data_IF_323028854118
#
_entry.id   IF_323028854118
#
_cell.length_a   1.000
_cell.length_b   1.000
_cell.length_c   1.000
_cell.angle_alpha   90.00
_cell.angle_beta   90.00
_cell.angle_gamma   90.00
#
_symmetry.space_group_name_H-M   'P 1'
#
loop_
_entity.id
_entity.type
_entity.pdbx_description
1 polymer ?
#
# COMPACT_ATOMS: atom_id res chain seq x y z
N UNK A 1 34.96 11.05 -5.48
CA UNK A 1 33.49 10.39 -5.13
C UNK A 1 33.19 10.28 -3.97
N UNK A 2 32.37 11.14 -3.62
CA UNK A 2 31.37 11.25 -2.49
C UNK A 2 31.11 10.12 -2.92
N UNK A 3 30.52 8.86 -1.39
CA UNK A 3 30.12 7.86 -1.46
C UNK A 3 28.81 7.93 -1.24
N UNK A 4 27.90 7.53 -2.10
CA UNK A 4 26.62 7.05 -2.45
C UNK A 4 25.74 6.89 -0.81
N UNK A 5 24.50 7.63 -0.79
CA UNK A 5 23.77 7.36 0.50
C UNK A 5 23.18 5.95 0.38
N UNK A 6 23.47 5.34 1.50
CA UNK A 6 22.42 3.93 1.19
C UNK A 6 21.53 3.62 1.85
N UNK A 7 20.30 3.16 1.31
CA UNK A 7 19.19 3.01 1.88
C UNK A 7 18.71 1.99 2.01
N UNK A 8 18.50 0.75 2.99
CA UNK A 8 17.79 -0.13 2.90
C UNK A 8 16.35 -0.44 2.47
N UNK A 9 15.93 -1.42 1.95
CA UNK A 9 14.76 -1.39 1.32
C UNK A 9 14.15 -2.62 1.55
N UNK A 10 13.20 -3.20 2.34
CA UNK A 10 12.70 -4.23 2.88
C UNK A 10 11.13 -4.38 2.29
N UNK A 11 11.05 -5.28 1.48
CA UNK A 11 10.18 -6.20 0.63
C UNK A 11 10.00 -5.40 -0.84
N UNK A 12 10.64 -6.18 -1.72
CA UNK A 12 10.42 -6.25 -3.35
C UNK A 12 9.84 -7.38 -3.95
N UNK A 13 8.39 -6.95 -3.85
CA UNK A 13 7.31 -7.04 -3.91
C UNK A 13 6.81 -6.52 -5.53
N UNK A 14 5.71 -6.59 -5.73
CA UNK A 14 5.43 -5.88 -7.09
C UNK A 14 5.22 -4.15 -6.91
N UNK A 15 5.41 -3.72 -5.82
CA UNK A 15 5.76 -2.28 -5.73
C UNK A 15 7.29 -1.63 -4.79
N UNK A 16 7.55 -2.84 -4.41
CA UNK A 16 8.80 -2.22 -4.00
C UNK A 16 9.80 -2.20 -4.89
N UNK A 17 10.01 -3.62 -5.65
CA UNK A 17 11.22 -3.44 -6.59
C UNK A 17 11.05 -2.59 -7.63
N UNK A 18 10.33 -1.92 -8.30
CA UNK A 18 10.41 -0.81 -9.15
C UNK A 18 10.78 0.70 -8.48
N UNK A 19 9.89 0.87 -6.92
CA UNK A 19 10.73 1.68 -6.49
C UNK A 19 12.03 1.44 -5.68
N UNK A 20 12.37 0.36 -5.57
CA UNK A 20 14.19 0.19 -5.41
C UNK A 20 14.71 0.59 -6.50
N UNK A 21 14.54 0.36 -7.68
CA UNK A 21 14.62 0.91 -9.24
C UNK A 21 15.24 2.18 -9.00
N UNK A 22 13.98 2.92 -8.52
CA UNK A 22 13.75 4.22 -8.61
C UNK A 22 15.07 5.01 -8.05
N UNK A 23 14.66 4.48 -7.21
CA UNK A 23 16.17 4.81 -5.86
C UNK A 23 17.57 4.57 -6.42
N UNK A 24 18.21 3.70 -7.02
CA UNK A 24 19.13 3.12 -7.46
C UNK A 24 19.49 4.08 -8.74
N UNK A 25 18.38 4.63 -9.64
CA UNK A 25 18.35 5.35 -10.64
C UNK A 25 18.85 6.85 -9.70
N UNK A 26 17.96 7.20 -9.25
CA UNK A 26 18.15 8.48 -8.37
C UNK A 26 19.70 8.47 -7.88
N UNK A 27 20.53 7.34 -7.77
CA UNK A 27 21.76 7.82 -7.55
C UNK A 27 22.59 7.13 -6.07
N UNK A 28 21.14 6.67 -5.23
CA UNK A 28 21.52 6.04 -4.20
C UNK A 28 21.55 4.40 -4.41
N UNK A 29 22.70 3.98 -3.26
CA UNK A 29 23.02 2.90 -2.97
C UNK A 29 21.98 1.79 -2.38
N UNK A 30 21.27 0.39 -2.76
CA UNK A 30 20.22 0.28 -2.31
C UNK A 30 20.44 -0.75 -1.92
N UNK A 31 20.62 -1.36 -0.22
CA UNK A 31 20.13 -2.88 0.20
C UNK A 31 18.84 -2.98 0.32
N UNK A 32 18.60 -4.05 -1.04
CA UNK A 32 17.51 -4.67 -0.86
C UNK A 32 16.87 -6.25 0.04
N UNK A 33 16.22 -6.53 0.43
CA UNK A 33 16.04 -7.53 1.47
C UNK A 33 14.41 -8.05 0.90
N UNK A 34 14.50 -9.31 0.48
CA UNK A 34 12.92 -9.93 0.21
C UNK A 34 12.68 -10.96 1.62
N UNK A 35 11.63 -11.41 2.04
CA UNK A 35 11.50 -12.72 2.76
C UNK A 35 11.83 -14.16 1.70
N UNK A 36 12.02 -14.08 0.17
CA UNK A 36 12.08 -14.90 -0.38
C UNK A 36 13.47 -14.16 -0.69
N UNK A 37 14.67 -14.47 -0.57
CA UNK A 37 15.72 -14.43 -0.77
C UNK A 37 15.58 -14.25 -2.28
N UNK A 38 15.54 -15.24 -2.87
CA UNK A 38 15.67 -15.07 -4.61
C UNK A 38 15.33 -13.71 -5.04
N UNK A 39 14.51 -13.19 -4.84
CA UNK A 39 13.67 -12.06 -5.40
C UNK A 39 14.76 -10.85 -4.76
N UNK A 40 15.26 -10.90 -4.28
CA UNK A 40 16.17 -9.47 -3.63
C UNK A 40 17.45 -10.30 -4.54
N UNK A 41 17.94 -11.22 -4.34
CA UNK A 41 19.07 -11.59 -5.68
C UNK A 41 18.80 -11.35 -6.91
N UNK A 42 17.81 -11.64 -7.64
CA UNK A 42 17.70 -11.39 -8.94
C UNK A 42 17.39 -10.36 -9.31
N UNK A 43 16.95 -9.25 -8.35
CA UNK A 43 16.80 -7.48 -8.42
C UNK A 43 18.37 -7.85 -8.67
N UNK A 44 19.04 -7.69 -7.61
CA UNK A 44 20.33 -7.16 -7.62
C UNK A 44 21.31 -7.47 -8.45
N UNK A 45 21.03 -8.36 -9.11
CA UNK A 45 22.03 -9.29 -10.70
C UNK A 45 21.15 -8.04 -11.90
N UNK A 46 19.99 -7.92 -11.60
CA UNK A 46 19.24 -7.04 -13.24
C UNK A 46 19.76 -5.92 -12.87
N UNK A 47 20.10 -5.15 -11.86
CA UNK A 47 19.68 -3.49 -11.71
C UNK A 47 20.89 -3.26 -10.91
N UNK A 48 21.39 -2.20 -11.74
CA UNK A 48 22.74 -1.24 -11.24
C UNK A 48 22.66 -0.77 -10.13
N UNK A 49 23.13 -0.45 -8.63
CA UNK A 49 23.10 0.39 -7.37
C UNK A 49 22.16 -0.69 -6.51
N UNK A 50 22.08 -1.63 -7.39
CA UNK A 50 20.80 -2.74 -6.44
C UNK A 50 22.25 -3.89 -5.73
N UNK A 51 21.79 -3.70 -3.94
CA UNK A 51 22.95 -4.97 -3.78
C UNK A 51 21.65 -6.26 -2.85
N UNK A 52 21.63 -7.47 -2.88
CA UNK A 52 21.09 -7.74 -1.52
C UNK A 52 21.65 -8.44 -0.75
N UNK A 53 21.15 -7.82 0.16
CA UNK A 53 21.08 -8.21 1.81
C UNK A 53 21.35 -9.40 2.23
N UNK A 54 22.06 -9.72 3.11
CA UNK A 54 21.99 -11.23 3.35
C UNK A 54 21.19 -11.33 4.86
N UNK A 55 21.05 -10.26 5.97
CA UNK A 55 20.47 -10.07 6.87
C UNK A 55 19.89 -8.70 6.85
N UNK A 56 18.90 -8.66 8.03
CA UNK A 56 18.23 -7.45 8.71
C UNK A 56 19.73 -6.82 9.03
N UNK A 57 20.99 -6.91 9.55
CA UNK A 57 21.86 -6.71 10.49
C UNK A 57 22.74 -5.95 9.42
N UNK A 58 23.05 -6.67 8.50
CA UNK A 58 23.15 -5.98 7.34
C UNK A 58 23.09 -4.37 6.20
N UNK A 59 21.82 -4.75 6.55
CA UNK A 59 21.15 -3.31 6.40
C UNK A 59 21.32 -2.38 7.39
N UNK A 60 20.76 -2.78 8.59
CA UNK A 60 20.73 -1.77 9.82
C UNK A 60 21.92 -1.29 10.28
N UNK A 61 23.13 -1.92 9.61
CA UNK A 61 24.68 -1.44 10.12
C UNK A 61 25.02 -0.28 9.13
N UNK A 62 24.93 -0.81 7.49
CA UNK A 62 24.79 0.36 6.47
C UNK A 62 23.81 1.36 6.43
N UNK A 63 22.90 1.16 6.76
CA UNK A 63 21.96 2.36 6.33
C UNK A 63 21.43 3.53 7.24
N UNK A 64 21.21 4.87 7.42
CA UNK A 64 20.60 5.39 8.42
C UNK A 64 18.84 5.44 7.59
N UNK A 65 18.54 5.22 6.73
CA UNK A 65 16.97 5.29 6.09
C UNK A 65 16.84 3.92 5.01
N UNK A 66 15.75 3.71 6.48
CA UNK A 66 15.36 1.88 5.69
C UNK A 66 13.81 2.11 5.27
N UNK A 67 13.68 1.63 4.46
CA UNK A 67 11.87 1.91 3.85
C UNK A 67 11.41 -0.01 4.26
N UNK A 68 10.26 0.09 4.12
CA UNK A 68 9.42 -1.04 4.29
C UNK A 68 8.57 -0.89 3.54
N UNK A 69 8.30 -2.15 2.76
CA UNK A 69 6.87 -2.10 1.74
C UNK A 69 6.49 -3.55 1.70
N UNK A 70 5.93 -3.52 2.74
CA UNK A 70 5.23 -4.96 3.02
C UNK A 70 3.38 -5.03 3.25
N UNK A 71 3.29 -6.18 3.62
CA UNK A 71 1.87 -6.51 3.37
C UNK A 71 0.96 -6.04 4.41
N UNK A 72 1.68 -5.77 5.89
CA UNK A 72 0.78 -5.41 6.81
C UNK A 72 1.44 -4.55 7.82
N UNK A 73 1.04 -3.85 8.94
CA UNK A 73 1.45 -3.65 10.22
C UNK A 73 2.43 -4.70 11.12
N UNK A 74 1.81 -6.23 11.13
CA UNK A 74 2.24 -6.90 11.72
C UNK A 74 3.59 -7.74 11.01
N UNK A 75 3.57 -7.73 9.72
CA UNK A 75 5.18 -7.94 9.13
C UNK A 75 6.17 -6.44 9.01
N UNK A 76 5.61 -5.25 9.09
CA UNK A 76 6.43 -4.48 9.75
C UNK A 76 7.15 -4.32 10.79
N UNK A 77 5.81 -4.50 11.74
CA UNK A 77 7.00 -4.98 13.39
C UNK A 77 7.27 -6.04 13.37
N UNK A 78 7.62 -7.20 12.78
CA UNK A 78 7.57 -8.48 12.97
C UNK A 78 9.45 -8.28 12.46
N UNK A 79 9.72 -7.20 11.22
CA UNK A 79 11.00 -7.10 10.48
C UNK A 79 11.15 -6.09 11.40
N UNK A 80 11.04 -4.96 11.78
CA UNK A 80 11.08 -3.45 12.57
C UNK A 80 11.66 -4.38 14.02
N UNK A 81 10.74 -4.67 14.97
CA UNK A 81 11.07 -5.04 16.34
C UNK A 81 11.48 -6.59 16.58
N UNK A 82 11.24 -7.33 15.63
CA UNK A 82 11.67 -9.23 15.65
C UNK A 82 9.69 -9.22 16.78
N UNK A 83 9.88 -10.54 16.97
CA UNK A 83 9.01 -11.34 17.44
C UNK A 83 8.53 -10.69 18.91
N UNK A 84 7.19 -11.07 19.28
CA UNK A 84 6.69 -10.52 20.52
C UNK A 84 7.35 -11.70 21.73
N UNK A 85 8.13 -11.12 22.96
CA UNK A 85 8.10 -11.88 23.56
C UNK A 85 10.13 -12.65 23.63
N UNK A 86 10.45 -12.68 23.36
CA UNK A 86 11.85 -12.43 22.32
C UNK A 86 12.67 -11.60 23.27
N UNK A 87 13.33 -11.46 24.22
CA UNK A 87 14.26 -10.81 24.76
C UNK A 87 14.81 -9.71 23.99
N UNK A 88 14.64 -8.72 24.29
CA UNK A 88 15.73 -7.21 23.39
C UNK A 88 17.09 -7.92 23.30
N UNK A 89 17.76 -8.57 21.98
CA UNK A 89 19.02 -9.04 21.49
C UNK A 89 19.60 -8.00 22.33
N UNK A 90 20.96 -8.37 22.84
CA UNK A 90 21.98 -7.71 23.71
C UNK A 90 22.45 -7.52 22.08
N UNK A 91 23.08 -5.64 22.02
CA UNK A 91 23.59 -5.18 20.69
C UNK A 91 24.33 -6.43 20.26
N UNK A 92 24.55 -7.06 18.87
CA UNK A 92 25.57 -8.27 18.29
C UNK A 92 24.69 -9.45 17.91
N UNK A 93 23.31 -9.71 18.10
CA UNK A 93 22.64 -10.75 17.98
C UNK A 93 21.29 -10.76 17.60
N UNK A 94 21.00 -9.20 16.23
CA UNK A 94 20.10 -8.79 15.85
C UNK A 94 19.03 -9.41 15.23
N UNK A 95 18.26 -10.33 15.37
CA UNK A 95 16.82 -10.78 14.72
C UNK A 95 15.77 -10.08 14.26
N UNK A 96 16.24 -8.80 14.50
CA UNK A 96 15.34 -7.23 14.14
C UNK A 96 16.14 -6.41 13.56
N UNK A 97 15.56 -5.28 12.68
CA UNK A 97 16.03 -4.17 12.39
C UNK A 97 16.38 -3.60 13.38
N UNK A 98 15.55 -2.54 13.94
CA UNK A 98 15.97 -1.87 15.09
C UNK A 98 17.20 -2.08 16.75
N UNK A 99 17.38 -3.31 16.13
CA UNK A 99 18.65 -4.16 17.14
C UNK A 99 19.85 -3.64 16.62
N UNK A 100 20.19 -3.27 15.28
CA UNK A 100 21.35 -3.25 14.48
C UNK A 100 21.51 -1.69 14.15
N UNK A 101 19.89 -1.00 13.96
CA UNK A 101 19.96 0.85 13.46
C UNK A 101 21.01 1.42 14.26
N UNK A 102 21.31 2.42 14.15
CA UNK A 102 22.09 3.34 14.89
C UNK A 102 20.77 4.66 15.45
N UNK A 103 21.45 5.23 16.60
CA UNK A 103 20.93 6.29 16.94
C UNK A 103 20.70 7.38 15.94
N UNK A 104 19.74 7.99 15.71
CA UNK A 104 19.05 8.79 14.55
C UNK A 104 18.75 8.40 13.55
N UNK A 105 19.09 6.86 12.95
CA UNK A 105 18.31 6.64 12.08
C UNK A 105 16.63 6.36 11.26
N UNK A 106 16.54 6.70 10.83
CA UNK A 106 15.03 6.52 10.20
C UNK A 106 14.17 5.64 9.20
N UNK A 107 13.29 5.17 10.39
CA UNK A 107 12.36 3.51 9.00
C UNK A 107 11.08 4.37 8.37
N UNK A 108 10.96 4.47 7.57
CA UNK A 108 9.87 5.39 6.27
C UNK A 108 8.90 3.87 5.87
N UNK A 109 7.65 3.81 6.81
CA UNK A 109 6.69 2.48 6.69
C UNK A 109 6.00 3.42 4.98
N UNK A 110 6.30 2.78 3.96
CA UNK A 110 5.88 2.85 2.63
C UNK A 110 4.30 1.85 2.95
N UNK A 111 4.06 0.99 3.67
CA UNK A 111 3.34 -0.32 3.67
C UNK A 111 1.71 0.46 3.83
N UNK A 112 0.87 -0.67 3.83
CA UNK A 112 -0.78 -0.10 4.14
C UNK A 112 -0.56 -1.25 5.35
N UNK A 113 -0.08 -0.17 6.65
CA UNK A 113 -0.68 -0.38 7.99
C UNK A 113 -1.84 0.13 8.92
N UNK A 114 -2.35 -0.23 9.86
CA UNK A 114 -2.88 0.26 10.34
C UNK A 114 -2.66 1.19 11.66
N UNK A 115 -2.93 2.65 11.32
CA UNK A 115 -2.46 4.23 11.95
C UNK A 115 -1.91 3.63 13.65
N UNK A 116 -2.77 2.92 14.47
CA UNK A 116 -2.62 2.77 15.52
C UNK A 116 -1.52 1.62 15.98
N UNK A 117 -1.11 0.68 14.79
CA UNK A 117 -0.22 -0.03 15.12
C UNK A 117 0.98 0.79 14.87
N UNK A 118 0.79 1.71 13.79
CA UNK A 118 2.31 2.71 13.45
C UNK A 118 2.64 4.00 14.44
N UNK A 119 1.36 4.19 15.06
CA UNK A 119 2.00 4.76 16.18
C UNK A 119 2.46 4.13 17.70
N UNK A 120 2.41 3.09 17.79
CA UNK A 120 2.81 2.37 18.96
C UNK A 120 4.29 1.61 18.55
N UNK A 121 4.34 0.98 16.93
CA UNK A 121 5.99 1.09 16.71
C UNK A 121 6.88 2.46 16.95
N UNK A 122 6.11 3.64 16.63
CA UNK A 122 6.81 4.85 16.54
C UNK A 122 7.37 4.77 17.86
N UNK A 123 6.46 4.75 19.29
CA UNK A 123 6.57 5.02 20.46
C UNK A 123 7.81 4.40 20.68
N UNK A 124 7.70 2.61 20.65
CA UNK A 124 8.95 1.48 20.60
C UNK A 124 9.97 1.97 20.08
N UNK A 125 10.07 2.38 18.57
CA UNK A 125 11.67 3.02 18.10
C UNK A 125 12.10 4.23 18.95
N UNK A 126 11.15 5.10 18.99
CA UNK A 126 12.02 6.52 19.86
C UNK A 126 12.42 5.98 21.41
N UNK A 127 12.22 5.05 21.99
CA UNK A 127 13.13 4.19 23.16
C UNK A 127 14.27 4.02 22.50
N UNK A 128 14.36 3.65 21.14
CA UNK A 128 15.79 3.18 20.74
C UNK A 128 16.87 4.23 20.17
N UNK A 129 15.79 5.47 20.45
CA UNK A 129 16.28 6.54 19.34
C UNK A 129 16.37 6.80 17.86
N UNK A 130 15.44 5.95 17.33
CA UNK A 130 15.17 5.87 15.88
C UNK A 130 13.69 6.37 15.68
N UNK A 131 13.81 7.01 14.68
CA UNK A 131 12.25 7.92 14.08
C UNK A 131 11.81 6.76 13.35
N UNK A 132 10.48 6.89 12.89
CA UNK A 132 9.58 6.56 12.48
C UNK A 132 8.65 7.41 11.37
N UNK A 133 8.76 7.41 10.34
CA UNK A 133 7.48 7.96 9.03
C UNK A 133 6.93 7.24 8.47
N UNK A 134 5.49 7.18 8.59
CA UNK A 134 4.43 6.66 7.73
C UNK A 134 4.53 7.48 6.46
N UNK A 135 4.38 6.75 5.38
CA UNK A 135 4.73 7.15 3.90
C UNK A 135 3.78 6.40 3.02
N UNK A 136 2.83 5.93 3.22
CA UNK A 136 1.84 4.97 2.39
C UNK A 136 1.78 5.54 1.01
N UNK A 137 1.43 5.16 -0.39
CA UNK A 137 1.69 5.26 -1.33
C UNK A 137 0.33 5.10 -2.05
N UNK A 138 -0.32 5.77 -3.34
CA UNK A 138 -1.14 5.68 -4.08
C UNK A 138 -0.50 5.98 -5.77
N UNK A 139 -1.14 5.08 -6.24
CA UNK A 139 -0.75 4.93 -8.02
C UNK A 139 -0.60 3.57 -8.66
N UNK A 140 -0.30 2.89 -7.79
CA UNK A 140 0.13 1.47 -8.45
C UNK A 140 1.17 1.06 -9.16
N UNK A 141 1.70 -0.24 -9.67
CA UNK A 141 3.00 -0.71 -10.21
C UNK A 141 3.17 0.26 -10.88
N UNK A 142 2.35 1.26 -12.04
CA UNK A 142 2.19 2.03 -13.19
C UNK A 142 3.46 3.36 -12.37
N UNK A 143 2.86 3.62 -11.62
CA UNK A 143 3.55 5.24 -10.75
C UNK A 143 4.77 4.58 -10.33
N UNK A 144 5.05 3.52 -9.43
CA UNK A 144 6.12 2.76 -8.75
C UNK A 144 7.10 3.08 -9.90
N UNK A 145 7.05 2.63 -11.39
CA UNK A 145 8.11 2.39 -12.37
C UNK A 145 8.24 3.26 -12.50
N UNK A 146 7.48 4.78 -12.67
CA UNK A 146 7.80 6.08 -13.03
C UNK A 146 8.12 7.29 -12.23
N UNK A 147 8.23 6.91 -10.71
CA UNK A 147 8.38 7.82 -9.76
C UNK A 147 7.34 8.66 -9.89
N UNK A 148 6.12 8.26 -10.11
CA UNK A 148 5.21 9.13 -10.10
C UNK A 148 3.99 9.03 -9.06
N UNK A 149 4.36 8.42 -8.09
CA UNK A 149 3.11 8.09 -6.74
C UNK A 149 2.73 9.22 -6.10
N UNK A 150 1.81 9.49 -5.40
CA UNK A 150 1.22 10.14 -4.28
C UNK A 150 1.64 9.31 -3.30
N UNK A 151 2.42 10.32 -2.60
CA UNK A 151 3.23 9.63 -0.79
C UNK A 151 1.95 10.52 -0.20
N UNK A 152 1.97 9.96 1.07
CA UNK A 152 0.83 10.66 2.24
C UNK A 152 2.23 10.81 3.28
N UNK A 153 2.24 11.26 3.82
CA UNK A 153 3.56 11.63 4.77
C UNK A 153 3.14 11.97 6.24
N UNK A 154 3.42 11.05 7.29
CA UNK A 154 2.93 11.11 8.58
C UNK A 154 4.34 11.35 9.48
N UNK A 155 4.35 12.20 10.18
CA UNK A 155 5.55 12.12 11.37
C UNK A 155 6.14 13.31 11.75
N UNK A 156 7.46 13.68 12.24
CA UNK A 156 8.32 14.78 12.16
C UNK A 156 8.70 15.35 11.36
N UNK A 157 7.54 16.56 10.87
CA UNK A 157 7.89 17.65 9.64
C UNK A 157 9.62 17.81 9.36
N UNK A 158 10.83 18.27 10.34
CA UNK A 158 12.25 17.69 10.12
C UNK A 158 12.40 16.56 9.46
N UNK A 159 11.99 15.25 9.84
CA UNK A 159 12.45 14.42 9.39
C UNK A 159 11.80 13.79 7.83
N UNK A 160 10.43 14.09 7.44
CA UNK A 160 9.90 14.19 6.43
C UNK A 160 10.72 15.56 5.35
N UNK A 161 11.46 16.77 5.56
CA UNK A 161 11.63 17.46 4.95
C UNK A 161 13.53 16.63 4.99
N UNK A 162 13.82 16.01 5.71
CA UNK A 162 14.88 15.30 5.41
C UNK A 162 15.32 14.17 4.73
N UNK A 163 14.19 13.40 4.31
CA UNK A 163 13.89 12.04 3.30
C UNK A 163 13.51 12.95 1.97
N UNK A 164 13.45 14.58 1.69
CA UNK A 164 13.24 15.02 0.11
C UNK A 164 13.55 13.99 -0.37
N UNK A 165 15.11 14.29 -0.60
CA UNK A 165 15.79 13.72 -1.89
C UNK A 165 15.28 12.32 -2.03
N UNK A 166 14.87 11.43 -1.18
CA UNK A 166 14.59 10.33 -1.11
C UNK A 166 13.47 9.95 -2.00
N UNK A 167 11.95 10.82 -1.07
CA UNK A 167 10.63 10.98 -1.96
C UNK A 167 10.90 11.14 -3.75
N UNK A 168 11.86 12.14 -3.91
CA UNK A 168 11.72 12.99 -5.15
C UNK A 168 11.96 11.73 -6.41
N UNK A 169 12.91 10.80 -5.74
CA UNK A 169 12.29 9.52 -6.82
C UNK A 169 11.61 8.87 -7.21
N UNK A 170 11.08 8.68 -5.92
CA UNK A 170 9.31 8.12 -5.91
C UNK A 170 8.20 8.51 -6.25
N UNK A 171 8.16 9.70 -5.84
CA UNK A 171 6.95 10.64 -6.21
C UNK A 171 6.67 12.14 -5.51
N UNK A 172 5.33 12.11 -5.70
CA UNK A 172 5.49 14.05 -4.92
C UNK A 172 4.80 13.20 -2.96
N UNK A 173 4.90 14.04 -2.28
CA UNK A 173 4.83 13.81 -0.96
C UNK A 173 3.53 15.05 -0.75
N UNK A 174 2.58 14.34 0.34
CA UNK A 174 1.70 15.05 0.46
C UNK A 174 1.77 15.03 2.15
N UNK A 175 2.41 16.19 2.99
CA UNK A 175 2.30 15.91 4.47
C UNK A 175 0.56 15.91 4.65
N UNK A 176 0.72 14.41 5.75
CA UNK A 176 -0.46 14.44 6.44
C UNK A 176 -0.69 15.06 7.89
N UNK A 177 -0.09 15.30 8.44
CA UNK A 177 0.07 15.78 10.01
C UNK A 177 1.41 14.62 10.80
N UNK A 178 0.76 14.54 12.15
CA UNK A 178 1.66 13.53 13.20
C UNK A 178 1.53 12.02 12.73
N UNK A 179 2.87 11.39 13.07
CA UNK A 179 2.77 10.09 12.98
C UNK A 179 1.37 9.08 13.02
N UNK A 180 1.43 8.14 11.73
CA UNK A 180 0.20 7.43 11.99
C UNK A 180 -1.30 8.22 11.00
N UNK A 181 -0.71 9.73 10.29
CA UNK A 181 -1.77 9.96 9.28
C UNK A 181 -1.85 9.75 8.09
N UNK A 182 -0.43 9.96 7.55
CA UNK A 182 -0.32 8.72 6.65
C UNK A 182 -1.37 7.71 6.21
N UNK A 183 -0.86 6.73 6.95
CA UNK A 183 -1.61 5.33 6.94
C UNK A 183 -3.02 5.44 6.85
N UNK A 184 -3.82 6.60 8.15
CA UNK A 184 -4.75 6.95 7.98
C UNK A 184 -5.85 7.73 6.77
N UNK A 185 -4.83 8.35 5.88
CA UNK A 185 -4.90 9.10 4.88
C UNK A 185 -5.18 7.51 4.04
N UNK A 186 -4.42 7.19 4.19
CA UNK A 186 -4.69 6.16 3.15
C UNK A 186 -5.62 5.29 2.92
N UNK A 187 -6.26 4.68 3.99
CA UNK A 187 -6.99 4.15 4.53
C UNK A 187 -8.52 4.96 3.56
N UNK A 188 -8.99 5.88 4.30
CA UNK A 188 -9.56 7.11 3.75
C UNK A 188 -9.42 6.59 2.16
N UNK A 189 -8.69 7.41 1.60
CA UNK A 189 -8.04 6.79 0.55
C UNK A 189 -8.96 5.88 -0.22
N UNK A 190 -8.50 4.79 0.04
CA UNK A 190 -8.97 3.32 -0.28
C UNK A 190 -10.53 3.25 0.02
N UNK A 191 -10.86 3.45 0.52
CA UNK A 191 -12.36 3.53 1.01
C UNK A 191 -12.93 4.20 -0.06
N UNK A 192 -12.50 5.88 0.08
CA UNK A 192 -13.66 6.50 -1.21
C UNK A 192 -13.12 5.97 -2.77
N UNK A 193 -11.76 5.40 -2.59
CA UNK A 193 -11.77 4.46 -4.12
C UNK A 193 -12.40 3.26 -4.07
N UNK A 194 -13.01 2.61 -3.22
CA UNK A 194 -13.99 1.47 -3.31
C UNK A 194 -15.08 2.09 -3.25
N UNK A 195 -15.88 3.02 -2.76
CA UNK A 195 -17.41 3.05 -2.49
C UNK A 195 -17.44 3.96 -3.92
N UNK A 196 -16.50 4.59 -5.09
CA UNK A 196 -16.54 5.38 -5.92
C UNK A 196 -16.57 3.77 -7.07
N UNK A 197 -15.94 2.93 -6.55
CA UNK A 197 -16.10 1.35 -7.87
C UNK A 197 -17.12 0.97 -7.61
N UNK A 198 -17.91 0.90 -6.43
CA UNK A 198 -18.92 -0.32 -6.19
C UNK A 198 -20.38 0.75 -6.72
N UNK A 199 -20.00 1.92 -6.66
CA UNK A 199 -21.46 3.03 -6.82
C UNK A 199 -21.39 3.10 -8.43
N UNK A 200 -20.30 2.94 -9.33
CA UNK A 200 -19.75 3.46 -10.80
C UNK A 200 -20.58 1.72 -11.41
N UNK A 201 -20.06 0.72 -10.76
CA UNK A 201 -20.13 -0.38 -11.16
C UNK A 201 -21.79 -0.83 -11.17
N UNK A 202 -22.65 -0.49 -10.42
CA UNK A 202 -24.37 -0.60 -10.30
C UNK A 202 -24.66 0.90 -10.98
N UNK A 203 -24.00 1.66 -11.27
CA UNK A 203 -25.05 2.77 -12.27
C UNK A 203 -24.58 2.37 -13.71
N UNK A 204 -23.72 1.27 -14.06
CA UNK A 204 -23.26 1.12 -15.22
C UNK A 204 -24.27 -0.07 -15.62
N UNK A 205 -24.59 -0.93 -14.58
CA UNK A 205 -25.49 -2.59 -14.32
C UNK A 205 -26.99 -1.51 -14.75
N UNK A 206 -27.26 -0.73 -14.31
CA UNK A 206 -28.89 -0.43 -14.05
C UNK A 206 -28.85 0.41 -15.54
N UNK A 207 -27.80 1.27 -16.01
CA UNK A 207 -27.76 1.90 -17.35
C UNK A 207 -28.22 1.12 -18.31
N UNK A 208 -27.28 -0.26 -18.64
CA UNK A 208 -27.19 -1.17 -19.04
C UNK A 208 -28.90 -1.61 -19.40
N UNK A 209 -29.46 -2.27 -18.17
CA UNK A 209 -30.61 -2.58 -18.09
C UNK A 209 -31.53 -1.86 -18.11
N UNK A 210 -31.52 -0.55 -18.21
CA UNK A 210 -32.58 0.95 -18.79
C UNK A 210 -32.54 0.50 -20.24
N UNK A 211 -31.10 0.22 -20.62
CA UNK A 211 -31.07 -0.01 -22.41
C UNK A 211 -29.94 1.32 -22.93
N UNK A 212 -29.37 1.98 -22.02
CA UNK A 212 -28.20 2.85 -21.56
C UNK A 212 -26.58 1.88 -22.49
N UNK A 213 -26.47 2.90 -22.98
CA UNK A 213 -24.72 2.09 -23.95
C UNK A 213 -23.77 2.41 -22.57
N UNK A 214 -22.96 1.36 -22.04
CA UNK A 214 -22.39 1.53 -21.28
C UNK A 214 -21.10 2.48 -21.05
N UNK A 215 -20.92 2.62 -22.76
CA UNK A 215 -20.02 3.68 -22.99
C UNK A 215 -20.03 5.07 -22.99
N UNK A 216 -21.16 4.95 -23.51
CA UNK A 216 -22.23 6.49 -23.52
C UNK A 216 -21.98 6.76 -21.83
N UNK A 217 -22.82 5.86 -21.28
CA UNK A 217 -22.92 6.01 -19.67
C UNK A 217 -21.79 7.02 -18.71
N UNK A 218 -20.67 5.99 -19.36
CA UNK A 218 -19.34 6.27 -18.84
C UNK A 218 -18.76 7.77 -19.34
N UNK A 219 -18.77 7.84 -20.62
CA UNK A 219 -18.84 9.08 -21.08
C UNK A 219 -19.68 10.58 -20.59
N UNK A 220 -20.87 10.00 -20.33
CA UNK A 220 -21.12 10.91 -19.54
C UNK A 220 -20.81 11.39 -17.98
N UNK A 221 -21.01 9.97 -17.01
CA UNK A 221 -20.27 10.33 -15.90
C UNK A 221 -18.68 11.07 -15.67
N UNK A 222 -18.05 10.80 -16.97
CA UNK A 222 -16.52 11.31 -17.17
C UNK A 222 -16.89 13.22 -16.83
N UNK A 223 -17.56 13.70 -17.86
CA UNK A 223 -18.10 14.72 -18.34
C UNK A 223 -18.72 15.21 -17.14
N UNK A 224 -19.48 14.67 -16.33
CA UNK A 224 -20.43 15.82 -14.82
C UNK A 224 -19.73 15.25 -13.87
N UNK A 225 -20.51 15.70 -13.01
CA UNK A 225 -20.32 15.67 -11.35
C UNK A 225 -20.02 14.15 -10.62
N UNK A 226 -20.63 13.03 -11.48
CA UNK A 226 -20.24 11.44 -11.25
C UNK A 226 -18.76 11.50 -11.15
N UNK A 227 -18.26 12.06 -11.87
CA UNK A 227 -16.51 11.90 -12.32
C UNK A 227 -15.53 11.28 -11.32
N UNK A 228 -15.02 10.07 -11.12
CA UNK A 228 -13.82 9.60 -9.99
C UNK A 228 -13.40 8.90 -11.02
N UNK A 229 -11.97 8.39 -9.98
CA UNK A 229 -10.94 7.45 -10.50
C UNK A 229 -11.37 6.58 -11.26
N UNK A 230 -12.71 5.77 -11.00
CA UNK A 230 -13.34 4.40 -11.62
C UNK A 230 -13.46 5.00 -12.99
N UNK A 231 -14.54 5.94 -13.26
CA UNK A 231 -15.09 6.43 -14.43
C UNK A 231 -13.79 6.66 -15.62
N UNK A 232 -12.64 7.74 -14.66
CA UNK A 232 -11.59 8.17 -15.14
C UNK A 232 -10.44 6.80 -15.98
N UNK A 233 -10.02 5.79 -15.09
CA UNK A 233 -9.41 4.77 -15.33
C UNK A 233 -9.80 3.51 -15.44
N UNK A 234 -10.71 2.82 -15.23
CA UNK A 234 -10.93 1.67 -14.70
C UNK A 234 -12.06 1.10 -15.91
N UNK A 235 -13.25 2.12 -16.22
CA UNK A 235 -14.65 1.66 -16.88
C UNK A 235 -14.15 1.18 -18.17
N UNK A 236 -13.68 1.68 -19.09
CA UNK A 236 -13.08 0.86 -20.10
C UNK A 236 -12.16 0.15 -20.56
N UNK A 237 -11.08 0.66 -19.61
CA UNK A 237 -9.90 -0.89 -19.76
C UNK A 237 -10.23 -2.04 -19.21
N UNK A 238 -11.12 -2.07 -18.00
CA UNK A 238 -10.93 -3.19 -17.12
C UNK A 238 -12.36 -3.98 -17.21
N UNK A 239 -13.19 -3.34 -17.13
CA UNK A 239 -15.10 -3.30 -16.70
C UNK A 239 -15.56 -3.62 -18.06
N UNK A 240 -15.23 -2.83 -18.96
CA UNK A 240 -15.96 -3.05 -20.18
C UNK A 240 -15.66 -3.52 -21.08
N UNK A 241 -14.30 -3.36 -20.85
CA UNK A 241 -13.28 -4.80 -21.69
C UNK A 241 -13.57 -6.24 -21.03
N UNK A 242 -13.97 -6.04 -20.02
CA UNK A 242 -14.01 -7.66 -19.47
C UNK A 242 -12.41 -8.58 -18.73
N UNK A 243 -11.75 -7.49 -19.11
CA UNK A 243 -10.21 -8.08 -19.13
C UNK A 243 -9.77 -8.10 -17.70
N UNK A 244 -10.31 -7.41 -15.85
CA UNK A 244 -10.29 -7.47 -14.49
C UNK A 244 -9.12 -7.60 -14.32
N UNK A 245 -7.78 -7.00 -15.03
CA UNK A 245 -6.11 -6.79 -14.87
C UNK A 245 -5.30 -5.78 -14.54
N UNK A 246 -6.56 -4.71 -13.63
CA UNK A 246 -5.63 -3.69 -12.91
C UNK A 246 -4.46 -3.80 -12.10
N UNK A 247 -4.51 -5.08 -11.77
CA UNK A 247 -3.12 -5.57 -10.96
C UNK A 247 -3.56 -4.98 -9.30
N UNK A 248 -4.56 -4.77 -8.53
CA UNK A 248 -4.29 -5.08 -7.63
C UNK A 248 -5.64 -5.86 -6.89
N UNK A 249 -5.33 -6.79 -6.49
CA UNK A 249 -6.47 -7.88 -5.58
C UNK A 249 -7.46 -7.40 -4.93
N UNK A 250 -8.78 -8.09 -5.13
CA UNK A 250 -9.98 -7.70 -3.85
C UNK A 250 -9.53 -7.30 -2.34
N UNK A 251 -8.72 -8.64 -2.43
CA UNK A 251 -8.37 -8.88 -0.83
C UNK A 251 -7.68 -7.74 -0.46
N UNK A 252 -6.58 -7.14 -1.03
CA UNK A 252 -5.89 -6.03 -0.41
C UNK A 252 -7.18 -4.68 -0.46
N UNK A 253 -7.69 -4.46 -1.60
CA UNK A 253 -8.76 -3.33 -1.20
C UNK A 253 -9.31 -3.75 -0.23
N UNK A 254 -9.91 -4.98 0.20
CA UNK A 254 -11.03 -5.45 1.86
C UNK A 254 -10.32 -4.64 2.65
N UNK A 255 -9.17 -5.48 2.73
CA UNK A 255 -8.18 -5.23 4.07
C UNK A 255 -7.85 -3.52 3.87
N UNK A 256 -7.42 -2.88 2.87
CA UNK A 256 -7.69 -1.21 3.18
C UNK A 256 -8.64 -0.57 3.81
N UNK A 257 -10.22 -0.86 3.22
CA UNK A 257 -11.17 -0.25 3.53
C UNK A 257 -11.45 -1.04 4.76
N UNK A 258 -11.17 -2.00 5.16
CA UNK A 258 -11.10 -2.68 7.16
C UNK A 258 -10.15 -2.05 7.89
N UNK A 259 -9.68 -1.64 7.25
CA UNK A 259 -8.50 -0.35 8.42
C UNK A 259 -9.37 1.16 8.55
N UNK A 260 -9.67 1.39 7.02
CA UNK A 260 -10.41 2.79 7.39
C UNK A 260 -12.10 2.28 8.69
N UNK A 261 -12.52 1.51 8.54
CA UNK A 261 -13.43 0.96 9.62
C UNK A 261 -13.26 0.86 10.81
N UNK A 262 -12.05 0.09 11.23
CA UNK A 262 -10.99 0.07 12.52
C UNK A 262 -10.82 1.59 13.05
N UNK A 263 -10.45 2.67 11.82
CA UNK A 263 -10.44 3.61 12.21
C UNK A 263 -11.39 4.62 12.66
N UNK A 264 -12.17 4.61 11.78
CA UNK A 264 -13.76 4.86 12.20
C UNK A 264 -14.22 4.66 13.80
N UNK A 265 -14.04 3.52 14.01
CA UNK A 265 -14.62 2.91 15.20
C UNK A 265 -13.89 2.92 16.51
N UNK A 266 -12.34 2.97 16.13
CA UNK A 266 -11.27 3.49 17.13
C UNK A 266 -11.85 5.34 17.66
N UNK A 267 -12.34 6.19 16.42
CA UNK A 267 -13.03 7.19 16.83
C UNK A 267 -14.38 7.34 17.25
N UNK A 268 -14.80 6.37 17.69
CA UNK A 268 -16.21 6.31 18.32
C UNK A 268 -17.47 6.23 17.46
N UNK A 269 -17.33 6.65 15.61
CA UNK A 269 -17.70 7.11 14.99
C UNK A 269 -18.51 6.07 14.16
N UNK A 270 -20.09 6.36 13.98
CA UNK A 270 -20.90 5.32 12.99
C UNK A 270 -21.11 5.79 11.69
N UNK A 271 -20.40 5.02 10.32
CA UNK A 271 -19.44 5.29 9.42
C UNK A 271 -20.54 4.10 8.36
N UNK A 272 -22.12 4.39 8.40
CA UNK A 272 -22.83 3.14 7.65
C UNK A 272 -22.76 3.08 6.69
N UNK A 273 -22.06 3.62 5.51
CA UNK A 273 -21.82 3.71 4.25
C UNK A 273 -20.28 3.25 4.15
N UNK A 274 -19.46 3.14 5.22
CA UNK A 274 -18.50 2.54 4.95
C UNK A 274 -18.81 1.24 5.71
N UNK A 275 -19.53 0.77 6.25
CA UNK A 275 -19.83 -0.61 6.63
C UNK A 275 -20.62 -1.20 5.40
N UNK A 276 -21.77 -0.24 4.28
CA UNK A 276 -22.32 -1.12 3.36
C UNK A 276 -20.98 -1.36 2.32
N UNK A 277 -19.74 -0.53 2.23
CA UNK A 277 -18.95 -0.91 1.19
C UNK A 277 -18.03 -1.85 1.37
N UNK A 278 -17.76 -1.99 3.00
CA UNK A 278 -17.03 -3.23 3.20
C UNK A 278 -17.65 -4.44 3.02
N UNK A 279 -19.27 -4.60 3.51
CA UNK A 279 -19.57 -5.76 3.28
C UNK A 279 -20.18 -6.04 2.04
N UNK A 280 -20.23 -5.50 0.97
CA UNK A 280 -19.97 -5.84 -0.33
C UNK A 280 -18.71 -6.37 -0.59
N UNK A 281 -17.72 -5.37 -0.33
CA UNK A 281 -16.36 -6.11 -0.47
C UNK A 281 -16.20 -7.75 0.13
N UNK A 282 -16.98 -7.90 1.13
CA UNK A 282 -16.39 -8.94 1.54
C UNK A 282 -17.35 -10.05 1.21
N UNK A 283 -18.50 -9.48 0.60
CA UNK A 283 -19.37 -10.63 0.08
C UNK A 283 -18.64 -11.07 -1.36
N UNK A 284 -17.91 -10.06 -1.87
CA UNK A 284 -17.16 -10.43 -3.44
C UNK A 284 -16.35 -10.87 -3.24
N UNK A 285 -15.40 -11.04 -2.43
CA UNK A 285 -14.18 -11.34 -1.90
C UNK A 285 -14.41 -12.89 -1.90
N UNK A 286 -15.57 -13.32 -1.14
CA UNK A 286 -15.95 -14.78 -0.91
C UNK A 286 -16.32 -15.62 -2.23
N UNK A 287 -16.77 -14.75 -2.97
CA UNK A 287 -17.87 -15.57 -4.12
C UNK A 287 -16.82 -15.37 -5.40
N UNK A 288 -15.83 -14.62 -5.38
CA UNK A 288 -14.70 -14.69 -6.51
C UNK A 288 -13.45 -15.62 -6.07
N UNK A 289 -13.23 -15.39 -4.61
CA UNK A 289 -11.50 -15.52 -4.40
C UNK A 289 -10.80 -14.25 -3.65
N UNK A 290 -10.53 -14.55 -2.88
CA UNK A 290 -8.97 -13.04 -2.75
C UNK A 290 -8.38 -12.52 -3.53
N UNK A 291 -7.75 -13.91 -4.41
CA UNK A 291 -6.98 -13.25 -5.63
C UNK A 291 -7.54 -12.63 -6.20
N UNK A 292 -8.90 -12.83 -6.84
CA UNK A 292 -9.43 -11.92 -7.69
C UNK A 292 -9.01 -10.43 -7.70
N UNK A 293 -9.38 -10.35 -9.12
CA UNK A 293 -8.56 -8.28 -8.83
C UNK A 293 -10.15 -7.34 -8.74
N UNK A 294 -9.72 -6.34 -8.19
CA UNK A 294 -10.38 -5.50 -7.78
C UNK A 294 -11.89 -4.96 -8.50
N UNK A 295 -11.43 -5.13 -9.72
CA UNK A 295 -12.13 -4.35 -10.90
C UNK A 295 -13.19 -6.00 -10.96
N UNK A 296 -13.02 -6.75 -10.56
CA UNK A 296 -13.97 -8.56 -10.72
C UNK A 296 -15.15 -8.15 -9.56
N UNK A 297 -15.37 -6.95 -8.63
CA UNK A 297 -16.48 -6.77 -8.30
C UNK A 297 -17.45 -5.99 -8.71
N UNK A 298 -17.44 -5.81 -10.16
CA UNK A 298 -18.52 -5.72 -11.16
C UNK A 298 -18.65 -6.52 -11.54
N UNK A 299 -18.08 -7.89 -11.70
CA UNK A 299 -18.97 -9.41 -12.00
C UNK A 299 -19.63 -9.62 -10.98
N UNK A 300 -19.23 -9.48 -9.74
CA UNK A 300 -20.04 -9.97 -8.43
C UNK A 300 -21.14 -9.18 -7.84
N UNK A 301 -21.48 -8.26 -8.88
CA UNK A 301 -22.84 -7.02 -8.74
C UNK A 301 -23.36 -7.57 -9.83
N UNK A 302 -23.04 -7.75 -10.99
CA UNK A 302 -23.52 -8.46 -12.21
C UNK A 302 -24.42 -9.79 -11.39
N UNK A 303 -24.22 -10.59 -10.92
CA UNK A 303 -24.60 -11.24 -11.02
C UNK A 303 -25.65 -11.22 -9.23
N UNK A 304 -25.20 -10.26 -8.48
CA UNK A 304 -25.72 -10.23 -7.16
C UNK A 304 -27.16 -9.71 -7.82
N UNK A 305 -26.98 -8.32 -8.34
CA UNK A 305 -28.14 -7.50 -9.09
C UNK A 305 -29.32 -8.36 -10.43
N UNK A 306 -28.85 -9.71 -10.76
CA UNK A 306 -29.07 -10.09 -11.50
C UNK A 306 -30.49 -11.35 -10.26
N UNK A 307 -30.44 -11.51 -9.80
CA UNK A 307 -30.94 -12.28 -8.16
C UNK A 307 -30.10 -14.05 -8.30
N UNK A 308 -28.85 -13.72 -9.12
CA UNK A 308 -28.18 -14.92 -9.10
C UNK A 308 -27.52 -15.21 -8.15
N UNK A 309 -27.66 -14.02 -6.63
CA UNK A 309 -26.49 -14.35 -5.64
C UNK A 309 -26.71 -15.30 -4.57
N UNK A 310 -26.96 -16.62 -4.86
CA UNK A 310 -27.33 -17.82 -3.73
C UNK A 310 -27.14 -19.27 -4.59
N UNK A 311 -26.20 -19.39 -5.39
CA UNK A 311 -25.85 -21.12 -5.70
C UNK A 311 -24.58 -20.33 -4.87
N UNK A 312 -24.13 -21.59 -4.72
CA UNK A 312 -22.50 -21.84 -3.89
C UNK A 312 -21.56 -22.57 -5.04
N UNK A 313 -20.55 -22.42 -4.71
CA UNK A 313 -20.07 -23.11 -6.24
C UNK A 313 -19.78 -24.40 -5.66
N UNK A 314 -20.25 -25.19 -7.27
CA UNK A 314 -20.21 -26.35 -6.87
C UNK A 314 -18.76 -27.14 -6.05
N UNK A 315 -19.22 -28.08 -5.30
CA UNK A 315 -18.08 -28.96 -4.74
C UNK A 315 -16.90 -29.30 -5.36
#
# INVERSE_FOLDING_TARGET
MTARQSIGFIGLGNMGAPMARRLAEGGFRVLGRDIRAETAAALAEAEAGIEAAAGLDDIGRACGIVITMLPDAAAVRQVVLGEPGQARPARGLARSLAGSLARGSVVVDMSSSAPGATVALGAALKDLGIDLVDAPVSGGVPRARDGSLTIMAGGPAERIDSLAPVFACLGRVQRTGALGSGHAMKALNNYVSAAGLLAVCEALIIARRFGLDPKVANDVLKSSTGRNNTTDRKVEPFLLSRSFDSGFALALLRKDVGLARDLAAGLELDAPWLRACEGLLEEAARALGGAADHTEAFVFLERRLAGEAGEEPPS
#
